data_IF_091467645406
#
_entry.id   IF_091467645406
#
_cell.length_a   1.000
_cell.length_b   1.000
_cell.length_c   1.000
_cell.angle_alpha   90.00
_cell.angle_beta   90.00
_cell.angle_gamma   90.00
#
_symmetry.space_group_name_H-M   'P 1'
#
loop_
_entity.id
_entity.type
_entity.pdbx_description
1 polymer ?
#
# COMPACT_ATOMS: atom_id res chain seq x y z
N UNK A 1 22.67 39.35 72.99
CA UNK A 1 22.25 40.20 72.08
C UNK A 1 20.09 40.17 72.00
N UNK A 2 19.84 40.78 71.55
CA UNK A 2 18.45 41.19 71.02
C UNK A 2 18.01 40.20 69.98
N UNK A 3 16.90 39.64 69.82
CA UNK A 3 16.68 38.41 68.41
C UNK A 3 16.57 39.44 67.50
N UNK A 4 16.43 40.58 67.57
CA UNK A 4 16.77 41.74 66.02
C UNK A 4 18.03 41.68 65.79
N UNK A 5 19.08 41.96 66.62
CA UNK A 5 20.02 41.79 66.10
C UNK A 5 20.39 40.28 65.56
N UNK A 6 20.37 39.25 66.18
CA UNK A 6 20.32 37.91 65.55
C UNK A 6 20.13 37.45 64.41
N UNK A 7 18.63 38.29 63.89
CA UNK A 7 18.23 37.75 63.17
C UNK A 7 18.92 38.76 61.71
N UNK A 8 19.54 39.80 61.91
CA UNK A 8 19.92 40.64 60.71
C UNK A 8 20.75 40.01 60.77
N UNK A 9 22.02 39.59 61.90
CA UNK A 9 23.41 38.55 61.04
C UNK A 9 22.69 37.54 60.52
N UNK A 10 22.05 36.98 60.94
CA UNK A 10 21.56 35.59 59.99
C UNK A 10 21.15 35.86 58.59
N UNK A 11 20.18 37.39 58.18
CA UNK A 11 19.96 37.76 57.06
C UNK A 11 20.89 38.09 56.34
N UNK A 12 21.63 38.49 56.70
CA UNK A 12 23.27 39.07 55.84
C UNK A 12 23.94 37.90 55.58
N UNK A 13 23.89 36.86 56.76
CA UNK A 13 25.41 35.72 56.10
C UNK A 13 24.46 34.78 55.47
N UNK A 14 22.85 34.65 55.31
CA UNK A 14 22.07 34.33 54.17
C UNK A 14 22.35 34.73 52.53
N UNK A 15 22.57 36.17 52.69
CA UNK A 15 22.80 36.85 51.65
C UNK A 15 23.75 36.64 50.76
N UNK A 16 25.30 36.51 51.60
CA UNK A 16 26.63 36.93 51.23
C UNK A 16 26.21 35.04 50.88
N UNK A 17 25.80 34.17 51.62
CA UNK A 17 25.88 32.94 51.06
C UNK A 17 25.45 32.29 49.38
N UNK A 18 24.07 33.29 49.50
CA UNK A 18 23.44 33.36 47.93
C UNK A 18 23.99 33.68 46.57
N UNK A 19 24.94 35.16 47.62
CA UNK A 19 25.68 35.56 46.34
C UNK A 19 26.69 34.79 46.41
N UNK A 20 27.39 33.86 46.95
CA UNK A 20 28.83 33.13 46.43
C UNK A 20 27.90 31.82 45.73
N UNK A 21 26.81 31.26 45.96
CA UNK A 21 26.36 30.54 45.25
C UNK A 21 26.29 30.81 43.91
N UNK A 22 25.79 31.81 43.59
CA UNK A 22 25.76 32.70 42.19
C UNK A 22 26.54 32.57 41.25
N UNK A 23 27.73 33.25 42.59
CA UNK A 23 29.49 33.33 41.66
C UNK A 23 29.55 32.07 41.25
N UNK A 24 29.99 30.81 41.85
CA UNK A 24 30.33 29.21 41.88
C UNK A 24 29.13 28.85 40.53
N UNK A 25 28.06 29.05 40.49
CA UNK A 25 27.09 28.98 39.18
C UNK A 25 27.52 29.18 37.95
N UNK A 26 28.09 30.63 38.14
CA UNK A 26 28.50 31.33 36.90
C UNK A 26 29.67 30.61 36.23
N UNK A 27 31.06 30.15 37.22
CA UNK A 27 32.06 29.75 37.04
C UNK A 27 32.07 28.24 36.34
N UNK A 28 30.92 27.25 37.05
CA UNK A 28 30.29 26.10 36.56
C UNK A 28 29.87 26.06 35.21
N UNK A 29 29.57 26.83 35.01
CA UNK A 29 28.38 27.15 33.40
C UNK A 29 29.56 27.46 32.50
N UNK A 30 30.41 28.16 32.85
CA UNK A 30 31.93 28.68 32.22
C UNK A 30 32.50 27.21 32.23
N UNK A 31 32.75 26.60 32.97
CA UNK A 31 33.97 25.42 32.61
C UNK A 31 33.07 24.02 32.41
N UNK A 32 31.68 24.05 32.39
CA UNK A 32 30.74 23.00 31.24
C UNK A 32 30.61 23.77 30.15
N UNK A 33 30.75 24.79 29.60
CA UNK A 33 30.72 25.12 28.09
C UNK A 33 32.27 24.74 27.88
N UNK A 34 33.14 25.15 28.17
CA UNK A 34 34.48 24.76 27.90
C UNK A 34 35.20 23.20 27.72
N UNK A 35 34.68 22.41 28.79
CA UNK A 35 34.47 20.90 28.68
C UNK A 35 33.94 20.03 27.48
N UNK A 36 32.55 20.97 27.17
CA UNK A 36 31.81 20.44 25.63
C UNK A 36 32.36 21.41 24.55
N UNK A 37 32.82 22.52 24.37
CA UNK A 37 33.98 22.42 23.33
C UNK A 37 35.15 22.12 22.98
N UNK A 38 36.00 21.24 23.81
CA UNK A 38 36.79 20.33 23.68
C UNK A 38 36.60 18.78 23.10
N UNK A 39 35.17 18.58 23.97
CA UNK A 39 34.63 17.48 23.68
C UNK A 39 34.33 17.59 22.06
N UNK A 40 33.75 18.50 21.20
CA UNK A 40 33.28 18.68 19.97
C UNK A 40 34.37 18.93 19.28
N UNK A 41 35.73 19.12 19.94
CA UNK A 41 37.01 19.56 18.74
C UNK A 41 37.65 17.85 18.75
N UNK A 42 37.34 17.09 20.24
CA UNK A 42 37.89 15.96 20.09
C UNK A 42 37.20 15.07 18.76
N UNK A 43 35.96 14.85 18.97
CA UNK A 43 35.03 14.47 18.40
C UNK A 43 35.41 14.59 16.83
N UNK A 44 35.77 15.86 16.39
CA UNK A 44 35.67 16.28 15.07
C UNK A 44 36.94 16.03 14.46
N UNK A 45 37.88 15.20 15.25
CA UNK A 45 38.68 14.91 14.82
C UNK A 45 38.72 13.46 14.77
N UNK A 46 38.34 12.60 15.46
CA UNK A 46 38.28 11.19 15.48
C UNK A 46 37.12 10.64 15.15
N UNK A 47 35.96 11.45 14.57
CA UNK A 47 34.63 10.87 14.21
C UNK A 47 34.76 10.86 12.42
N UNK A 48 34.96 9.63 11.79
CA UNK A 48 35.25 9.55 10.05
C UNK A 48 33.82 9.70 9.58
N UNK A 49 33.10 9.87 10.46
CA UNK A 49 32.12 10.53 9.36
C UNK A 49 31.82 12.13 9.67
N UNK A 50 32.35 12.99 10.24
CA UNK A 50 32.59 14.36 10.53
C UNK A 50 33.76 15.02 9.63
N UNK A 51 34.41 13.92 8.72
CA UNK A 51 35.56 14.22 7.62
C UNK A 51 34.71 13.87 6.05
N UNK A 52 33.71 13.34 6.15
CA UNK A 52 32.76 13.62 4.80
C UNK A 52 32.17 14.79 4.53
N UNK A 53 32.08 14.93 3.54
CA UNK A 53 31.31 15.95 2.76
C UNK A 53 29.60 15.26 3.24
N UNK A 54 29.05 16.85 3.40
CA UNK A 54 27.43 16.76 4.20
C UNK A 54 26.57 15.56 3.10
N UNK A 55 26.89 15.69 1.32
CA UNK A 55 26.29 14.79 0.73
C UNK A 55 26.16 13.23 0.59
N UNK A 56 27.85 12.54 1.33
CA UNK A 56 28.28 11.88 1.93
C UNK A 56 27.67 11.19 2.85
N UNK A 57 27.66 11.95 4.02
CA UNK A 57 26.90 11.48 5.62
C UNK A 57 25.57 11.66 4.82
N UNK A 58 24.73 12.22 4.31
CA UNK A 58 23.37 12.46 3.89
C UNK A 58 23.50 10.61 2.81
N UNK A 59 24.13 10.47 2.33
CA UNK A 59 23.86 8.61 1.16
C UNK A 59 23.83 8.03 2.35
N UNK A 60 25.21 7.69 3.20
CA UNK A 60 25.14 6.69 4.32
C UNK A 60 24.21 6.57 5.02
N UNK A 61 23.63 7.58 5.48
CA UNK A 61 22.32 7.38 6.16
C UNK A 61 21.08 7.03 5.61
N UNK A 62 21.15 7.38 3.69
CA UNK A 62 20.06 6.59 3.12
C UNK A 62 20.03 5.11 2.63
N UNK A 63 21.29 4.51 2.56
CA UNK A 63 21.82 3.59 2.73
C UNK A 63 21.30 2.61 4.12
N UNK A 64 21.33 3.13 4.92
CA UNK A 64 21.14 2.57 6.31
C UNK A 64 19.34 2.24 6.58
N UNK A 65 18.54 3.37 5.58
CA UNK A 65 16.94 2.64 5.70
C UNK A 65 16.86 2.13 5.27
N UNK A 66 17.76 0.92 3.86
CA UNK A 66 17.58 0.30 2.94
C UNK A 66 18.35 -1.09 3.41
N UNK A 67 18.49 -1.19 4.54
CA UNK A 67 19.02 -2.74 5.45
C UNK A 67 17.76 -3.27 5.84
N UNK A 68 16.96 -3.72 5.44
CA UNK A 68 15.78 -5.21 5.47
C UNK A 68 16.49 -6.42 6.19
N UNK A 69 16.16 -5.97 8.01
CA UNK A 69 16.63 -7.62 8.70
C UNK A 69 15.33 -7.54 9.13
N UNK A 70 14.02 -7.20 9.42
CA UNK A 70 12.94 -7.14 10.06
C UNK A 70 12.12 -7.42 8.94
N UNK A 71 11.02 -8.51 9.26
CA UNK A 71 9.58 -8.64 9.05
C UNK A 71 8.43 -7.46 8.51
N UNK A 72 8.11 -7.45 7.27
CA UNK A 72 7.23 -5.98 6.94
C UNK A 72 6.36 -5.70 8.42
N UNK A 73 6.15 -6.68 8.98
CA UNK A 73 4.38 -6.62 10.19
C UNK A 73 5.20 -5.99 11.49
N UNK A 74 6.44 -5.75 11.63
CA UNK A 74 7.42 -5.58 12.67
C UNK A 74 8.00 -4.00 12.67
N UNK A 75 8.44 -3.61 11.28
CA UNK A 75 8.56 -1.93 11.17
C UNK A 75 7.48 -0.40 11.74
N UNK A 76 8.16 -0.08 12.98
CA UNK A 76 7.30 1.25 13.37
C UNK A 76 8.18 1.80 13.00
N UNK A 77 8.23 3.26 12.37
CA UNK A 77 9.11 4.47 12.79
C UNK A 77 9.15 5.15 13.97
N UNK A 78 8.16 4.57 15.01
CA UNK A 78 8.16 4.88 16.39
C UNK A 78 9.29 4.19 17.29
N UNK A 79 9.82 3.27 16.76
CA UNK A 79 10.89 2.70 17.44
C UNK A 79 12.30 3.77 16.81
N UNK A 80 12.80 4.39 18.41
CA UNK A 80 13.79 5.30 18.35
C UNK A 80 14.99 4.63 18.50
N UNK A 81 15.16 3.35 18.28
CA UNK A 81 16.58 2.65 17.55
C UNK A 81 16.31 2.27 16.18
N UNK A 82 15.50 2.75 15.81
CA UNK A 82 15.39 2.44 14.22
C UNK A 82 15.74 3.61 13.40
N UNK A 83 16.74 3.33 12.01
CA UNK A 83 16.52 4.37 11.46
C UNK A 83 15.48 4.80 10.75
N UNK A 84 15.36 6.13 10.59
CA UNK A 84 16.19 7.39 10.72
C UNK A 84 16.37 7.83 12.38
N UNK A 85 15.42 7.69 13.20
CA UNK A 85 15.56 7.86 14.27
C UNK A 85 16.82 8.08 15.18
N UNK A 86 17.42 6.54 14.76
CA UNK A 86 18.50 6.24 15.35
C UNK A 86 20.01 7.36 15.31
N UNK A 87 19.78 8.14 14.07
CA UNK A 87 20.80 8.96 13.90
C UNK A 87 20.45 10.33 14.76
N UNK A 88 19.34 10.27 15.45
CA UNK A 88 19.19 11.58 16.21
C UNK A 88 19.75 11.50 17.47
N UNK A 89 20.16 10.15 18.27
CA UNK A 89 20.61 9.79 19.42
C UNK A 89 21.83 9.77 19.41
N UNK A 90 22.61 9.79 18.16
CA UNK A 90 24.23 9.02 18.56
C UNK A 90 25.18 10.37 18.71
N UNK A 91 24.96 11.21 17.69
CA UNK A 91 26.10 12.57 18.31
C UNK A 91 25.50 14.03 17.72
N UNK A 92 25.42 15.14 17.94
CA UNK A 92 25.10 16.69 17.52
C UNK A 92 25.23 16.46 15.55
N UNK A 93 26.47 15.87 15.34
CA UNK A 93 26.61 15.99 13.86
C UNK A 93 25.85 15.02 12.98
N UNK A 94 25.31 14.00 13.69
CA UNK A 94 24.13 13.20 12.90
C UNK A 94 23.08 13.28 13.25
N UNK A 95 22.65 14.36 14.29
CA UNK A 95 21.25 15.03 14.38
C UNK A 95 21.10 15.92 13.59
N UNK A 96 22.12 17.07 13.39
CA UNK A 96 22.37 17.57 12.52
C UNK A 96 21.80 17.21 10.77
N UNK A 97 22.68 16.47 10.19
CA UNK A 97 23.09 16.00 8.91
C UNK A 97 21.50 15.30 8.68
N UNK A 98 20.92 14.43 9.95
CA UNK A 98 19.75 13.93 9.87
C UNK A 98 18.58 14.85 9.39
N UNK A 99 18.77 15.97 10.61
CA UNK A 99 17.48 16.87 9.99
C UNK A 99 17.77 17.49 8.60
N UNK A 100 18.75 18.52 8.26
CA UNK A 100 19.15 18.18 7.05
C UNK A 100 18.91 17.98 5.81
N UNK A 101 18.53 16.29 6.14
CA UNK A 101 18.51 15.32 5.03
C UNK A 101 17.00 15.34 4.40
N UNK A 102 16.00 15.92 4.00
CA UNK A 102 14.31 15.66 4.05
C UNK A 102 13.85 14.30 3.77
N UNK A 103 14.85 13.60 2.95
CA UNK A 103 14.41 12.51 2.10
C UNK A 103 15.01 11.67 3.01
N UNK A 104 15.26 11.14 4.49
CA UNK A 104 15.48 10.47 5.53
C UNK A 104 13.98 10.35 5.86
N UNK A 105 12.71 11.16 6.17
CA UNK A 105 11.60 11.59 6.47
C UNK A 105 10.33 10.79 5.46
N UNK A 106 10.87 10.99 4.11
CA UNK A 106 9.81 11.10 2.84
C UNK A 106 9.54 9.56 3.08
N UNK A 107 9.48 8.29 4.20
CA UNK A 107 8.48 7.61 4.45
C UNK A 107 8.17 7.24 6.05
N UNK A 108 6.94 7.24 6.24
CA UNK A 108 6.20 7.45 7.30
C UNK A 108 5.33 5.93 7.24
N UNK A 109 5.99 5.23 8.68
CA UNK A 109 4.94 3.64 8.77
C UNK A 109 4.79 3.91 10.36
N UNK A 110 3.01 3.60 10.43
CA UNK A 110 2.88 3.92 12.10
C UNK A 110 2.09 2.54 11.99
N UNK A 111 2.41 2.00 12.81
CA UNK A 111 1.73 0.17 13.09
C UNK A 111 0.94 0.89 14.35
N UNK A 112 -0.01 -0.17 14.64
CA UNK A 112 -0.42 -0.46 16.03
C UNK A 112 -1.18 1.11 16.30
N UNK A 113 -2.04 2.04 15.62
CA UNK A 113 -3.13 3.20 16.08
C UNK A 113 -3.89 2.96 16.78
N UNK A 114 -2.90 3.61 18.15
CA UNK A 114 -3.61 3.88 19.49
C UNK A 114 -3.40 5.46 18.91
N UNK A 115 -4.24 5.61 18.33
CA UNK A 115 -4.64 7.06 18.39
C UNK A 115 -4.76 7.87 19.94
N UNK A 116 -3.45 8.08 20.08
CA UNK A 116 -2.95 9.20 21.35
C UNK A 116 -3.01 10.85 20.75
N UNK A 117 -2.85 11.67 21.73
CA UNK A 117 -2.78 13.00 21.49
C UNK A 117 -1.57 13.17 20.79
N UNK A 118 -0.01 12.33 21.27
CA UNK A 118 1.06 11.99 20.90
C UNK A 118 1.25 11.55 19.29
N UNK A 119 0.44 10.96 18.87
CA UNK A 119 -0.02 10.51 17.60
C UNK A 119 -0.12 11.39 16.52
N UNK A 120 -1.07 12.89 16.34
CA UNK A 120 -0.92 13.97 15.65
C UNK A 120 0.63 14.76 15.60
N UNK A 121 1.29 14.90 16.99
CA UNK A 121 2.71 15.15 17.15
C UNK A 121 3.59 15.08 16.80
N UNK A 122 3.56 13.10 16.57
CA UNK A 122 4.66 12.65 15.73
C UNK A 122 4.44 12.60 14.50
N UNK A 123 3.10 12.27 13.88
CA UNK A 123 3.57 12.93 12.35
C UNK A 123 3.39 14.39 11.69
N UNK A 124 3.21 15.31 12.64
CA UNK A 124 3.47 16.55 12.34
C UNK A 124 5.03 17.44 12.62
N UNK A 125 5.38 16.18 13.13
CA UNK A 125 6.67 16.46 13.77
C UNK A 125 8.01 15.65 12.38
N UNK A 126 7.43 14.57 11.60
CA UNK A 126 7.86 13.85 10.46
C UNK A 126 7.40 14.75 9.30
N UNK A 127 6.60 14.98 9.11
CA UNK A 127 5.79 15.96 8.00
C UNK A 127 7.07 16.93 7.92
N UNK A 128 7.16 17.42 9.52
CA UNK A 128 7.94 18.87 9.25
C UNK A 128 9.58 18.83 8.70
N UNK A 129 9.96 18.05 9.11
CA UNK A 129 11.63 16.97 8.60
C UNK A 129 11.51 16.49 7.13
N UNK A 130 10.38 16.23 6.53
CA UNK A 130 9.74 15.75 5.31
C UNK A 130 9.83 17.15 4.42
N UNK A 131 9.76 18.49 5.12
CA UNK A 131 9.48 20.00 4.47
C UNK A 131 8.51 19.68 2.94
N UNK A 132 8.97 20.16 2.10
CA UNK A 132 8.34 19.63 1.03
C UNK A 132 8.03 18.82 -0.13
N UNK A 133 8.83 17.60 0.06
CA UNK A 133 9.12 16.78 -0.85
C UNK A 133 7.26 15.62 -0.70
N UNK A 134 7.67 15.20 -1.76
CA UNK A 134 6.04 13.87 -1.51
C UNK A 134 6.53 12.94 -0.26
N UNK A 135 5.86 12.35 0.56
CA UNK A 135 5.68 11.64 1.48
C UNK A 135 5.18 9.84 1.10
N UNK A 136 5.93 8.82 1.53
CA UNK A 136 5.09 7.76 1.60
C UNK A 136 4.35 7.60 2.89
N UNK A 137 2.89 7.48 3.08
CA UNK A 137 2.39 7.26 4.39
C UNK A 137 2.00 5.52 4.43
N UNK A 138 2.32 5.18 5.33
CA UNK A 138 1.08 3.82 5.51
C UNK A 138 1.06 3.43 7.18
N UNK A 139 -0.40 2.97 7.31
CA UNK A 139 -1.26 3.04 8.35
C UNK A 139 -1.35 1.29 8.40
N UNK A 140 -1.24 0.68 9.55
CA UNK A 140 -1.22 -0.29 9.72
C UNK A 140 -2.21 -0.54 11.71
N UNK A 141 -3.19 -0.82 11.42
CA UNK A 141 -3.91 -1.37 12.78
C UNK A 141 -5.14 -1.50 12.99
N UNK A 142 -5.65 -1.90 14.12
CA UNK A 142 -7.53 -1.98 14.25
C UNK A 142 -7.72 -0.41 14.39
N UNK A 143 -9.18 -0.48 13.71
CA UNK A 143 -9.82 1.07 13.81
C UNK A 143 -10.38 0.97 15.65
N UNK A 144 -9.65 2.06 16.38
CA UNK A 144 -10.49 2.08 17.28
C UNK A 144 -11.24 3.12 17.40
N UNK A 145 -12.73 3.58 18.01
CA UNK A 145 -13.85 4.28 17.94
C UNK A 145 -13.16 6.12 18.17
N UNK A 146 -13.06 6.65 17.11
CA UNK A 146 -11.96 8.11 17.53
C UNK A 146 -11.77 8.32 15.58
N UNK A 147 -12.15 7.33 14.71
CA UNK A 147 -11.70 7.88 13.27
C UNK A 147 -11.39 8.97 12.58
N UNK A 148 -11.60 9.98 13.43
CA UNK A 148 -11.12 11.64 13.20
C UNK A 148 -9.90 11.31 12.96
N UNK A 149 -9.12 10.98 13.79
CA UNK A 149 -7.74 11.38 13.78
C UNK A 149 -7.05 10.65 12.42
N UNK A 150 -7.83 9.84 12.10
CA UNK A 150 -6.65 9.31 10.43
C UNK A 150 -7.25 10.17 9.15
N UNK A 151 -8.70 10.79 8.98
CA UNK A 151 -9.64 11.56 8.18
C UNK A 151 -8.52 12.75 8.39
N UNK A 152 -8.40 13.42 9.82
CA UNK A 152 -7.80 14.65 10.07
C UNK A 152 -6.49 14.57 9.59
N UNK A 153 -5.70 13.53 9.43
CA UNK A 153 -4.52 13.25 9.11
C UNK A 153 -4.17 13.23 7.31
N UNK A 154 -5.43 12.67 7.03
CA UNK A 154 -5.32 12.47 5.57
C UNK A 154 -5.40 14.44 5.51
N UNK A 155 -6.28 14.64 5.53
CA UNK A 155 -6.97 16.18 5.39
C UNK A 155 -5.75 16.98 5.68
N UNK A 156 -4.86 17.04 6.66
CA UNK A 156 -3.69 17.39 7.37
C UNK A 156 -2.53 17.98 6.33
N UNK A 157 -2.14 16.45 5.34
CA UNK A 157 -0.87 15.84 4.94
C UNK A 157 -1.66 15.74 3.60
N UNK A 158 -2.56 15.15 3.43
CA UNK A 158 -2.89 14.67 1.58
C UNK A 158 -2.21 15.21 0.38
N UNK A 159 -2.28 16.62 0.31
CA UNK A 159 -1.29 17.53 -0.25
C UNK A 159 0.20 17.24 -0.93
N UNK A 160 0.83 16.70 0.36
CA UNK A 160 2.31 16.06 0.40
C UNK A 160 2.13 14.44 0.24
N UNK A 161 1.22 13.87 0.09
CA UNK A 161 1.21 12.69 0.03
C UNK A 161 1.64 12.57 -1.68
N UNK A 162 2.79 11.01 -1.54
CA UNK A 162 2.38 10.52 -2.82
C UNK A 162 2.34 9.05 -3.36
N UNK A 163 2.38 8.28 -2.21
CA UNK A 163 1.91 6.72 -1.48
C UNK A 163 1.35 6.60 -0.45
N UNK A 164 -0.30 6.11 -0.56
CA UNK A 164 -0.60 5.98 0.71
C UNK A 164 -1.19 4.83 0.81
N UNK A 165 -0.91 4.00 1.94
CA UNK A 165 -1.25 2.67 1.76
C UNK A 165 -1.72 2.47 3.64
N UNK A 166 -3.17 2.16 3.48
CA UNK A 166 -3.82 1.82 4.84
C UNK A 166 -4.63 0.29 4.69
N UNK A 167 -4.00 -0.23 6.25
CA UNK A 167 -4.04 -1.40 6.04
C UNK A 167 -5.20 -1.91 7.66
N UNK A 168 -6.16 -1.73 7.84
CA UNK A 168 -6.58 -1.16 8.54
C UNK A 168 -8.08 -2.29 9.05
N UNK A 169 -8.10 -3.11 10.25
CA UNK A 169 -8.94 -3.71 10.70
C UNK A 169 -10.15 -3.71 11.49
N UNK A 170 -11.13 -3.42 10.90
CA UNK A 170 -12.24 -2.92 11.93
C UNK A 170 -12.24 -3.34 13.24
N UNK A 171 -13.00 -3.05 14.64
CA UNK A 171 -13.75 -3.70 15.52
C UNK A 171 -14.59 -4.54 15.23
N UNK A 172 -14.81 -5.53 16.20
CA UNK A 172 -16.33 -6.91 15.65
C UNK A 172 -17.36 -5.65 15.99
N UNK A 173 -18.74 -6.58 14.91
CA UNK A 173 -19.80 -5.87 15.18
C UNK A 173 -20.71 -5.32 16.26
N UNK A 174 -20.35 -6.28 17.25
CA UNK A 174 -21.15 -5.72 18.72
C UNK A 174 -20.53 -4.21 19.24
N UNK A 175 -19.02 -3.42 18.59
CA UNK A 175 -18.61 -2.56 18.62
C UNK A 175 -18.74 -1.64 18.19
N UNK A 176 -19.34 -1.65 16.51
CA UNK A 176 -19.49 -0.24 16.16
C UNK A 176 -20.33 -0.12 15.72
N UNK A 177 -20.54 1.66 16.58
CA UNK A 177 -20.57 2.65 16.97
C UNK A 177 -20.64 3.07 15.20
N UNK A 178 -21.55 4.24 15.35
CA UNK A 178 -21.16 5.46 14.41
C UNK A 178 -19.98 5.70 14.13
N UNK A 179 -19.57 6.52 13.33
CA UNK A 179 -18.20 7.02 13.54
C UNK A 179 -16.88 6.52 12.73
N UNK A 180 -16.86 6.05 11.99
CA UNK A 180 -15.48 5.23 11.05
C UNK A 180 -15.97 5.38 9.64
N UNK A 181 -16.33 6.26 9.62
CA UNK A 181 -16.61 6.82 8.19
C UNK A 181 -15.13 7.36 7.80
N UNK A 182 -14.70 7.27 6.29
CA UNK A 182 -13.61 8.00 5.78
C UNK A 182 -14.07 9.04 5.05
N UNK A 183 -14.07 10.29 5.41
CA UNK A 183 -14.54 10.98 4.52
C UNK A 183 -13.12 11.66 3.65
N UNK A 184 -13.28 11.56 2.67
CA UNK A 184 -12.30 12.47 1.82
C UNK A 184 -12.28 13.46 1.00
N UNK A 185 -12.15 14.16 2.37
CA UNK A 185 -12.48 15.60 2.13
C UNK A 185 -10.57 16.76 1.39
N UNK A 186 -10.27 15.45 1.54
CA UNK A 186 -8.59 16.33 1.31
C UNK A 186 -8.20 16.16 0.01
N UNK A 187 -7.17 16.77 -0.68
CA UNK A 187 -6.97 16.97 -2.02
C UNK A 187 -5.11 16.22 -1.73
N UNK A 188 -5.62 15.41 -2.40
CA UNK A 188 -4.30 14.21 -3.08
C UNK A 188 -3.40 14.84 -4.71
N UNK A 189 -2.79 16.10 -4.75
CA UNK A 189 -2.73 16.48 -6.16
C UNK A 189 -1.06 15.85 -6.64
N UNK A 190 -0.69 15.31 -5.56
CA UNK A 190 0.89 14.49 -5.78
C UNK A 190 0.82 12.67 -5.57
N UNK A 191 -0.72 11.97 -5.22
CA UNK A 191 -0.64 10.95 -5.32
C UNK A 191 -0.23 10.14 -6.37
N UNK A 192 0.44 9.32 -5.86
CA UNK A 192 0.82 7.73 -7.54
C UNK A 192 0.13 6.82 -7.24
N UNK A 193 0.02 6.59 -5.73
CA UNK A 193 0.03 4.77 -5.27
C UNK A 193 -1.20 4.81 -4.01
N UNK A 194 -2.52 4.21 -4.25
CA UNK A 194 -3.00 4.00 -3.25
C UNK A 194 -3.23 2.61 -3.10
N UNK A 195 -3.00 2.09 -1.96
CA UNK A 195 -3.36 0.58 -1.14
C UNK A 195 -4.41 0.58 -0.30
N UNK A 196 -5.61 -0.18 -0.22
CA UNK A 196 -6.00 0.15 1.03
C UNK A 196 -7.24 -1.57 1.10
N UNK A 197 -6.41 -1.61 2.19
CA UNK A 197 -6.94 -3.16 3.26
C UNK A 197 -7.83 -3.10 4.27
N UNK A 198 -9.20 -3.05 4.21
CA UNK A 198 -9.82 -3.93 5.72
C UNK A 198 -9.51 -5.39 5.50
N UNK A 199 -9.57 -5.75 7.21
CA UNK A 199 -9.71 -6.72 7.69
C UNK A 199 -10.51 -7.34 8.15
N UNK A 200 -11.94 -6.90 8.00
CA UNK A 200 -12.70 -7.16 8.60
C UNK A 200 -14.20 -7.17 7.66
N UNK A 201 -15.54 -7.67 8.53
CA UNK A 201 -16.92 -8.08 7.50
C UNK A 201 -17.64 -7.04 6.98
N UNK A 202 -17.15 -5.82 7.13
CA UNK A 202 -18.04 -4.22 6.75
C UNK A 202 -17.49 -3.48 6.10
N UNK A 203 -17.68 -2.79 4.86
CA UNK A 203 -16.89 -1.86 3.88
C UNK A 203 -16.99 -0.57 4.87
N UNK A 204 -15.60 0.24 4.42
CA UNK A 204 -15.75 1.10 5.48
C UNK A 204 -15.82 2.85 4.42
N UNK A 205 -15.95 2.34 3.28
CA UNK A 205 -16.88 3.36 2.16
C UNK A 205 -17.97 2.55 1.83
N UNK A 206 -18.92 3.16 2.41
CA UNK A 206 -20.24 2.60 2.15
C UNK A 206 -21.01 2.90 0.97
N UNK A 207 -20.80 3.75 -0.01
CA UNK A 207 -20.86 4.06 -1.71
C UNK A 207 -19.91 4.70 -2.24
N UNK A 208 -20.17 4.52 -3.61
CA UNK A 208 -19.87 5.04 -4.89
C UNK A 208 -19.42 6.17 -4.78
N UNK A 209 -20.00 6.94 -4.28
CA UNK A 209 -19.84 9.14 -4.06
C UNK A 209 -18.86 8.84 -3.54
N UNK A 210 -18.29 8.70 -2.60
CA UNK A 210 -17.20 8.93 -1.96
C UNK A 210 -15.75 8.33 -2.76
N UNK A 211 -16.45 7.11 -3.06
CA UNK A 211 -15.12 6.83 -4.07
C UNK A 211 -14.92 7.68 -5.42
N UNK A 212 -15.94 8.39 -5.83
CA UNK A 212 -16.08 8.73 -6.95
C UNK A 212 -14.93 10.54 -6.82
N UNK A 213 -15.15 10.81 -5.42
CA UNK A 213 -14.75 12.35 -4.52
C UNK A 213 -13.51 11.72 -4.72
N UNK A 214 -13.07 10.68 -3.95
CA UNK A 214 -11.35 10.35 -3.87
C UNK A 214 -10.49 10.35 -5.33
N UNK A 215 -11.19 9.85 -5.98
CA UNK A 215 -10.32 9.55 -7.16
C UNK A 215 -10.50 10.95 -7.98
N UNK A 216 -11.40 11.50 -7.91
CA UNK A 216 -11.45 13.46 -8.43
C UNK A 216 -9.93 14.08 -7.65
N UNK A 217 -10.07 14.11 -6.23
CA UNK A 217 -9.16 14.31 -5.56
C UNK A 217 -7.79 14.34 -5.61
N UNK A 218 -7.78 12.78 -6.15
CA UNK A 218 -6.24 12.33 -6.66
C UNK A 218 -6.43 12.10 -8.44
N UNK A 219 -5.97 13.30 -9.06
CA UNK A 219 -5.79 13.09 -10.43
C UNK A 219 -4.60 12.91 -11.27
N UNK A 220 -3.50 12.78 -10.23
CA UNK A 220 -2.12 12.20 -10.54
C UNK A 220 -1.99 10.75 -10.46
N UNK A 221 -3.10 9.75 -9.95
CA UNK A 221 -2.89 8.38 -9.05
C UNK A 221 -2.80 7.73 -10.10
N UNK A 222 -1.82 7.03 -10.32
CA UNK A 222 -1.07 6.10 -11.37
C UNK A 222 -1.69 4.33 -10.77
N UNK A 223 -1.72 4.12 -9.74
CA UNK A 223 -1.94 2.43 -9.29
C UNK A 223 -2.82 2.94 -8.29
N UNK A 224 -3.68 1.71 -8.25
CA UNK A 224 -4.83 1.74 -7.05
C UNK A 224 -5.29 0.95 -6.89
N UNK A 225 -5.39 -0.01 -5.66
CA UNK A 225 -6.01 -1.13 -4.94
C UNK A 225 -6.61 -0.81 -3.77
N UNK A 226 -7.88 -1.38 -3.82
CA UNK A 226 -8.47 -1.71 -2.59
C UNK A 226 -9.04 -3.17 -2.42
N UNK A 227 -8.83 -3.58 -1.22
CA UNK A 227 -9.63 -4.93 -0.83
C UNK A 227 -10.43 -4.43 0.10
N UNK A 228 -11.33 -5.22 0.11
CA UNK A 228 -12.38 -5.77 0.99
C UNK A 228 -13.06 -4.55 1.61
N UNK A 229 -13.66 -3.59 0.99
CA UNK A 229 -13.92 -2.33 1.56
C UNK A 229 -15.58 -2.04 1.00
N UNK A 230 -15.46 -2.67 0.39
CA UNK A 230 -16.67 -2.34 -0.79
C UNK A 230 -18.38 -2.99 -0.63
N UNK A 231 -19.75 -2.35 -0.23
CA UNK A 231 -20.54 -2.85 -0.60
C UNK A 231 -21.22 -2.06 -1.27
N UNK A 232 -21.58 -1.80 -2.76
CA UNK A 232 -22.65 -0.67 -3.45
C UNK A 232 -23.53 -1.67 -3.46
N UNK A 233 -24.97 -0.72 -2.70
CA UNK A 233 -26.47 -1.24 -2.62
C UNK A 233 -26.40 -0.76 -4.11
N UNK A 234 -27.83 -2.01 -4.62
CA UNK A 234 -28.18 -2.13 -5.23
C UNK A 234 -29.09 -0.51 -6.26
N UNK A 235 -29.13 -0.07 -4.69
CA UNK A 235 -29.96 0.85 -4.99
C UNK A 235 -29.45 2.08 -5.63
N UNK A 236 -30.60 2.48 -6.57
CA UNK A 236 -30.29 3.75 -7.72
C UNK A 236 -29.34 4.97 -7.06
N UNK A 237 -28.50 5.25 -6.29
CA UNK A 237 -27.90 6.16 -5.91
C UNK A 237 -27.05 7.26 -7.05
N UNK A 238 -27.80 8.38 -7.43
CA UNK A 238 -27.20 8.75 -8.86
C UNK A 238 -25.60 9.87 -8.56
N UNK A 239 -25.16 8.73 -8.86
CA UNK A 239 -23.53 9.22 -8.62
C UNK A 239 -22.90 9.35 -10.11
N UNK A 240 -22.43 10.83 -9.93
CA UNK A 240 -21.82 11.40 -11.52
C UNK A 240 -20.66 10.31 -12.33
N UNK A 241 -20.89 9.86 -13.20
CA UNK A 241 -19.33 9.49 -13.91
C UNK A 241 -18.41 10.21 -14.04
N UNK A 242 -16.68 9.99 -13.58
CA UNK A 242 -15.86 10.07 -13.50
C UNK A 242 -14.69 10.08 -14.49
N UNK A 243 -14.32 10.38 -15.28
CA UNK A 243 -12.90 10.34 -16.64
C UNK A 243 -11.36 10.25 -15.52
N UNK A 244 -11.03 9.33 -15.37
CA UNK A 244 -9.54 9.54 -14.55
C UNK A 244 -8.48 9.10 -15.82
N UNK A 245 -8.02 10.24 -16.03
CA UNK A 245 -6.89 9.88 -16.79
C UNK A 245 -5.42 9.54 -17.06
N UNK A 246 -5.03 9.37 -15.75
CA UNK A 246 -3.81 8.65 -15.46
C UNK A 246 -3.72 7.71 -14.71
N UNK A 247 -4.81 6.91 -14.35
CA UNK A 247 -4.90 5.59 -13.90
C UNK A 247 -4.15 4.71 -14.49
N UNK A 248 -3.10 3.69 -14.85
CA UNK A 248 -2.64 2.80 -15.25
C UNK A 248 -3.34 1.07 -14.71
N UNK A 249 -3.29 1.17 -13.18
CA UNK A 249 -3.43 -0.35 -12.48
C UNK A 249 -4.20 0.05 -11.85
N UNK A 250 -5.42 -1.00 -11.54
CA UNK A 250 -6.66 -0.90 -11.14
C UNK A 250 -6.69 -2.39 -10.58
N UNK A 251 -6.71 -2.75 -9.01
CA UNK A 251 -7.23 -3.49 -8.38
C UNK A 251 -8.42 -3.08 -7.47
N UNK A 252 -9.64 -4.43 -7.68
CA UNK A 252 -10.51 -3.98 -6.88
C UNK A 252 -10.70 -5.61 -6.38
N UNK A 253 -10.53 -5.92 -5.12
CA UNK A 253 -11.39 -7.36 -4.32
C UNK A 253 -11.89 -7.18 -3.27
N UNK A 254 -12.56 -8.38 -2.95
CA UNK A 254 -13.33 -8.77 -2.01
C UNK A 254 -12.98 -10.15 -1.34
N UNK A 255 -12.80 -10.31 0.19
CA UNK A 255 -12.19 -11.04 0.62
C UNK A 255 -13.26 -12.31 1.64
N UNK A 256 -14.54 -12.05 1.26
CA UNK A 256 -15.40 -12.64 2.05
C UNK A 256 -16.31 -13.73 1.12
N UNK A 257 -15.84 -14.99 1.09
CA UNK A 257 -17.09 -15.76 0.39
C UNK A 257 -18.54 -15.88 0.71
N UNK A 258 -19.11 -15.11 1.54
CA UNK A 258 -20.22 -15.45 2.33
C UNK A 258 -21.51 -14.51 1.81
N UNK A 259 -20.80 -13.23 1.61
CA UNK A 259 -21.46 -12.00 1.31
C UNK A 259 -21.51 -11.84 -0.73
N UNK A 260 -22.42 -12.15 -1.08
CA UNK A 260 -22.64 -11.38 -2.74
C UNK A 260 -21.98 -10.11 -3.02
N UNK A 261 -21.05 -9.59 -2.75
CA UNK A 261 -20.86 -7.75 -2.59
C UNK A 261 -20.03 -7.86 -4.33
N UNK A 262 -20.83 -6.89 -4.79
CA UNK A 262 -20.23 -6.36 -6.03
C UNK A 262 -19.17 -5.34 -5.91
N UNK A 263 -17.63 -5.67 -5.72
CA UNK A 263 -16.60 -4.82 -5.77
C UNK A 263 -16.44 -4.32 -6.73
N UNK A 264 -16.97 -4.21 -8.19
CA UNK A 264 -16.68 -4.21 -9.74
C UNK A 264 -17.71 -2.70 -9.91
N UNK A 265 -19.18 -2.77 -9.18
CA UNK A 265 -20.45 -1.82 -9.48
C UNK A 265 -19.71 -0.75 -9.51
N UNK A 266 -18.80 -0.21 -9.02
CA UNK A 266 -18.30 1.12 -9.16
C UNK A 266 -17.68 1.69 -11.15
N UNK A 267 -17.07 0.72 -11.64
CA UNK A 267 -16.88 0.52 -12.73
C UNK A 267 -17.83 1.43 -13.76
N UNK A 268 -19.27 0.86 -13.65
CA UNK A 268 -19.97 1.68 -14.09
C UNK A 268 -19.81 3.22 -14.35
N UNK A 269 -19.54 4.34 -13.34
CA UNK A 269 -19.06 5.02 -12.92
C UNK A 269 -17.51 5.53 -13.75
N UNK A 270 -17.14 4.90 -14.46
CA UNK A 270 -15.27 5.33 -14.24
C UNK A 270 -15.30 5.33 -15.58
N UNK A 271 -14.41 6.21 -16.24
CA UNK A 271 -13.75 6.22 -17.64
C UNK A 271 -12.15 6.41 -17.70
N UNK A 272 -11.58 5.22 -17.77
CA UNK A 272 -10.26 4.87 -17.17
C UNK A 272 -9.30 4.63 -18.59
N UNK A 273 -9.43 5.69 -19.61
CA UNK A 273 -8.44 5.50 -20.58
C UNK A 273 -7.13 5.53 -21.00
N UNK A 274 -6.15 4.97 -19.64
CA UNK A 274 -4.94 4.92 -19.29
C UNK A 274 -4.76 3.57 -19.20
N UNK A 275 -5.61 2.84 -18.45
CA UNK A 275 -5.89 1.56 -17.74
C UNK A 275 -4.62 0.53 -18.86
N UNK A 276 -3.73 -0.21 -18.20
CA UNK A 276 -3.33 -0.84 -18.59
C UNK A 276 -3.25 -2.09 -17.80
N UNK A 277 -3.53 -1.94 -16.43
CA UNK A 277 -4.03 -3.76 -15.87
C UNK A 277 -5.55 -3.03 -14.80
N UNK A 278 -5.92 -4.37 -14.98
CA UNK A 278 -7.39 -4.50 -14.79
C UNK A 278 -7.37 -6.07 -13.40
N UNK A 279 -7.23 -5.82 -12.37
CA UNK A 279 -7.50 -6.91 -11.66
C UNK A 279 -9.11 -6.88 -11.29
N UNK A 280 -9.96 -8.21 -11.29
CA UNK A 280 -11.05 -8.26 -9.93
C UNK A 280 -10.99 -9.39 -9.64
N UNK A 281 -11.05 -9.55 -8.35
CA UNK A 281 -11.64 -10.59 -7.53
C UNK A 281 -12.74 -11.02 -6.74
N UNK A 282 -13.50 -11.59 -7.35
CA UNK A 282 -15.10 -11.87 -7.10
C UNK A 282 -15.76 -10.76 -7.31
N UNK A 283 -16.26 -11.02 -8.78
CA UNK A 283 -16.74 -10.15 -9.41
C UNK A 283 -18.67 -10.65 -9.63
N UNK A 284 -19.48 -10.18 -9.23
CA UNK A 284 -21.12 -10.55 -9.58
C UNK A 284 -21.41 -9.12 -10.31
N UNK A 285 -20.85 -8.88 -11.82
CA UNK A 285 -20.71 -7.96 -12.86
C UNK A 285 -21.72 -8.92 -13.72
N UNK A 286 -22.73 -7.79 -13.63
CA UNK A 286 -23.92 -8.14 -15.27
C UNK A 286 -23.00 -7.76 -16.36
N UNK A 287 -22.91 -8.96 -17.02
CA UNK A 287 -22.20 -8.99 -18.43
C UNK A 287 -22.04 -7.50 -19.06
N UNK A 288 -23.11 -6.92 -19.00
CA UNK A 288 -23.26 -5.13 -19.66
C UNK A 288 -22.44 -4.48 -19.21
N UNK A 289 -22.09 -4.51 -18.00
CA UNK A 289 -21.75 -2.93 -17.53
C UNK A 289 -19.81 -3.53 -17.60
N UNK A 290 -19.16 -4.58 -17.54
CA UNK A 290 -17.81 -4.63 -18.23
C UNK A 290 -17.69 -4.27 -19.48
N UNK A 291 -18.63 -4.99 -20.06
CA UNK A 291 -18.74 -4.16 -21.77
C UNK A 291 -18.88 -2.78 -21.80
N UNK A 292 -19.76 -2.17 -20.98
CA UNK A 292 -19.87 -0.69 -21.19
C UNK A 292 -19.22 0.21 -20.99
N UNK A 293 -18.32 -0.65 -19.62
CA UNK A 293 -16.93 -0.05 -19.13
C UNK A 293 -15.61 -0.47 -20.37
N UNK A 294 -15.40 -1.10 -20.91
CA UNK A 294 -14.45 -1.29 -22.02
C UNK A 294 -14.89 -0.59 -23.14
N UNK A 295 -16.60 -0.50 -23.84
CA UNK A 295 -16.83 0.60 -24.99
C UNK A 295 -16.18 1.96 -24.42
N UNK A 296 -16.57 2.27 -23.07
CA UNK A 296 -16.56 3.63 -22.96
C UNK A 296 -15.07 4.16 -22.45
N UNK A 297 -14.06 3.06 -21.96
CA UNK A 297 -12.55 3.66 -21.50
C UNK A 297 -12.31 3.20 -22.63
N UNK A 298 -12.33 2.25 -23.80
CA UNK A 298 -10.95 2.33 -24.62
C UNK A 298 -9.75 2.16 -24.49
N UNK A 299 -9.50 1.06 -22.68
CA UNK A 299 -8.56 0.89 -22.26
C UNK A 299 -7.08 0.00 -23.20
N UNK A 300 -5.82 1.01 -23.39
CA UNK A 300 -4.81 -0.24 -24.15
C UNK A 300 -4.59 -1.17 -22.92
N UNK A 301 -5.39 -2.17 -22.67
CA UNK A 301 -5.35 -3.07 -21.11
C UNK A 301 -4.20 -3.86 -22.13
N UNK A 302 -3.07 -4.15 -20.86
CA UNK A 302 -1.92 -5.35 -21.42
C UNK A 302 -2.20 -6.28 -20.26
N UNK A 303 -3.11 -6.04 -19.23
CA UNK A 303 -3.03 -7.25 -18.40
C UNK A 303 -4.42 -7.43 -17.77
N UNK A 304 -4.97 -8.47 -17.62
CA UNK A 304 -6.67 -8.50 -16.94
C UNK A 304 -6.29 -9.87 -16.27
N UNK A 305 -6.54 -9.57 -14.92
CA UNK A 305 -6.77 -10.92 -13.81
C UNK A 305 -8.03 -10.65 -13.31
N UNK A 306 -9.03 -12.20 -13.42
CA UNK A 306 -10.32 -12.04 -13.25
C UNK A 306 -10.66 -13.79 -12.63
N UNK A 307 -11.15 -13.32 -11.47
CA UNK A 307 -11.87 -14.56 -10.67
C UNK A 307 -13.54 -14.44 -11.57
N UNK A 308 -13.48 -15.57 -12.23
CA UNK A 308 -14.66 -15.55 -13.44
C UNK A 308 -16.28 -16.05 -12.19
N UNK A 309 -17.15 -15.51 -12.64
CA UNK A 309 -18.78 -16.21 -12.07
C UNK A 309 -18.79 -17.26 -12.17
N UNK A 310 -19.22 -18.41 -11.54
CA UNK A 310 -19.70 -20.00 -12.23
C UNK A 310 -20.65 -19.86 -13.11
N UNK A 311 -21.65 -18.83 -13.32
CA UNK A 311 -22.73 -18.75 -14.19
C UNK A 311 -22.11 -18.04 -15.46
N UNK A 312 -21.04 -17.54 -15.50
CA UNK A 312 -20.65 -16.42 -16.92
C UNK A 312 -20.59 -17.16 -18.18
N UNK A 313 -21.61 -17.11 -18.96
CA UNK A 313 -21.86 -17.49 -20.11
C UNK A 313 -21.21 -17.04 -21.78
N UNK A 314 -20.84 -17.95 -22.63
CA UNK A 314 -19.48 -18.03 -23.33
C UNK A 314 -19.92 -16.22 -24.34
N UNK A 315 -21.10 -15.76 -24.54
CA UNK A 315 -20.95 -14.33 -25.51
C UNK A 315 -20.84 -13.77 -24.88
N UNK A 316 -21.00 -12.86 -23.74
CA UNK A 316 -20.46 -11.92 -23.44
C UNK A 316 -19.05 -11.66 -22.86
N UNK A 317 -18.81 -12.86 -22.60
CA UNK A 317 -16.88 -13.24 -22.05
C UNK A 317 -16.64 -12.91 -24.08
N UNK A 318 -16.74 -13.21 -25.17
CA UNK A 318 -16.56 -13.19 -26.65
C UNK A 318 -16.63 -11.79 -26.77
N UNK A 319 -17.51 -10.96 -26.43
CA UNK A 319 -17.91 -9.35 -26.82
C UNK A 319 -16.75 -8.89 -25.72
N UNK A 320 -16.52 -8.97 -24.33
CA UNK A 320 -15.41 -8.52 -23.95
C UNK A 320 -13.92 -8.29 -24.68
N UNK A 321 -13.58 -10.10 -24.74
CA UNK A 321 -12.27 -9.82 -25.37
C UNK A 321 -12.12 -9.01 -26.79
N UNK A 322 -13.55 -8.71 -27.39
CA UNK A 322 -12.93 -8.13 -28.52
C UNK A 322 -12.53 -6.93 -28.33
N UNK A 323 -13.32 -6.27 -27.42
CA UNK A 323 -13.32 -4.90 -26.84
C UNK A 323 -11.50 -4.60 -26.61
N UNK A 324 -10.68 -5.47 -25.73
CA UNK A 324 -9.49 -5.66 -25.37
C UNK A 324 -8.11 -6.21 -26.42
N UNK A 325 -7.81 -6.22 -27.99
CA UNK A 325 -7.06 -7.18 -28.89
C UNK A 325 -6.00 -6.34 -27.97
N UNK A 326 -5.52 -5.12 -27.32
CA UNK A 326 -4.03 -5.21 -26.62
C UNK A 326 -3.29 -6.36 -25.70
N UNK A 327 -4.58 -7.01 -24.97
CA UNK A 327 -4.17 -8.17 -24.29
C UNK A 327 -3.02 -8.31 -24.27
N UNK A 328 -1.92 -9.05 -23.81
CA UNK A 328 -1.06 -9.71 -23.66
C UNK A 328 -0.46 -11.06 -22.66
N UNK A 329 -1.47 -10.28 -21.03
CA UNK A 329 -1.17 -11.18 -20.13
C UNK A 329 -2.99 -11.78 -19.49
N UNK A 330 -3.24 -12.57 -19.45
CA UNK A 330 -4.50 -12.93 -18.78
C UNK A 330 -4.35 -14.41 -17.93
N UNK A 331 -4.89 -13.84 -16.66
CA UNK A 331 -4.89 -14.47 -15.49
C UNK A 331 -6.32 -14.49 -14.88
N UNK A 332 -6.57 -16.17 -15.11
CA UNK A 332 -7.81 -16.45 -13.82
C UNK A 332 -7.80 -17.42 -13.06
N UNK A 333 -8.80 -16.73 -12.01
CA UNK A 333 -8.34 -16.89 -10.66
C UNK A 333 -9.35 -17.76 -10.39
N UNK A 334 -9.01 -18.98 -9.15
CA UNK A 334 -10.21 -19.59 -8.46
C UNK A 334 -11.60 -19.66 -9.40
N UNK A 335 -12.00 -20.46 -9.70
CA UNK A 335 -13.21 -20.42 -10.82
C UNK A 335 -13.55 -21.81 -11.32
N UNK A 336 -14.69 -21.84 -11.93
CA UNK A 336 -15.04 -22.72 -13.09
C UNK A 336 -14.72 -22.28 -14.41
N UNK A 337 -13.53 -21.77 -15.41
CA UNK A 337 -13.27 -21.34 -16.27
C UNK A 337 -14.15 -21.71 -17.64
N UNK A 338 -14.86 -22.70 -17.87
CA UNK A 338 -14.69 -23.84 -18.88
C UNK A 338 -15.00 -23.13 -20.19
N UNK A 339 -16.19 -21.82 -19.67
CA UNK A 339 -16.61 -20.99 -20.66
C UNK A 339 -15.74 -19.98 -21.53
N UNK A 340 -15.04 -19.36 -20.59
CA UNK A 340 -13.79 -18.68 -21.05
C UNK A 340 -12.72 -19.54 -22.12
N UNK A 341 -12.01 -20.63 -21.46
CA UNK A 341 -11.03 -21.70 -22.24
C UNK A 341 -12.38 -22.41 -23.19
N UNK A 342 -13.35 -22.27 -23.53
CA UNK A 342 -14.40 -22.50 -24.73
C UNK A 342 -14.19 -21.68 -25.84
N UNK A 343 -14.69 -20.20 -25.40
CA UNK A 343 -14.54 -19.07 -26.25
C UNK A 343 -13.13 -18.92 -26.15
N UNK A 344 -11.57 -19.20 -25.79
CA UNK A 344 -10.29 -18.94 -26.41
C UNK A 344 -9.87 -20.00 -27.40
N UNK A 345 -10.75 -21.24 -27.52
CA UNK A 345 -10.28 -22.60 -28.10
C UNK A 345 -10.88 -22.37 -29.80
N UNK A 346 -13.00 -21.72 -29.43
CA UNK A 346 -13.33 -21.44 -30.16
C UNK A 346 -13.02 -20.59 -31.53
N UNK A 347 -12.19 -19.42 -30.95
CA UNK A 347 -12.05 -17.58 -31.46
C UNK A 347 -10.26 -17.98 -31.84
N UNK A 348 -9.93 -18.10 -32.08
CA UNK A 348 -8.63 -18.53 -32.41
C UNK A 348 -8.18 -17.20 -32.61
N UNK A 349 -8.72 -15.79 -33.16
CA UNK A 349 -7.83 -14.82 -33.60
C UNK A 349 -8.73 -13.96 -32.55
N UNK A 350 -9.10 -14.46 -31.72
CA UNK A 350 -9.54 -13.28 -30.34
C UNK A 350 -8.49 -13.30 -29.14
N UNK A 351 -7.84 -11.97 -28.77
CA UNK A 351 -6.65 -11.77 -28.24
C UNK A 351 -5.55 -12.17 -29.00
N UNK A 352 -5.58 -11.15 -30.04
CA UNK A 352 -4.55 -11.59 -30.92
C UNK A 352 -2.77 -12.13 -30.07
N UNK A 353 -2.81 -10.50 -29.29
CA UNK A 353 -1.51 -10.32 -28.54
C UNK A 353 -1.31 -11.12 -27.04
N UNK A 354 -2.03 -12.25 -26.95
CA UNK A 354 -1.96 -12.83 -26.11
C UNK A 354 -0.60 -13.82 -25.91
N UNK A 355 0.51 -13.24 -24.84
CA UNK A 355 1.25 -14.07 -24.78
C UNK A 355 1.44 -14.89 -23.43
N UNK A 356 1.05 -14.39 -22.39
CA UNK A 356 1.14 -15.22 -20.98
C UNK A 356 -0.30 -15.09 -20.60
N UNK A 357 -0.41 -16.62 -20.25
CA UNK A 357 -1.59 -17.19 -19.73
C UNK A 357 -1.55 -18.05 -18.15
N UNK A 358 -2.06 -17.48 -17.38
CA UNK A 358 -2.67 -18.22 -16.13
C UNK A 358 -3.26 -18.14 -15.05
N UNK A 359 -3.60 -19.89 -15.27
CA UNK A 359 -4.70 -20.78 -14.92
C UNK A 359 -4.76 -20.79 -13.14
N UNK A 360 -4.38 -20.41 -12.43
CA UNK A 360 -4.97 -20.17 -10.94
C UNK A 360 -6.73 -21.12 -10.66
N UNK A 361 -6.31 -22.42 -10.49
CA UNK A 361 -7.82 -23.04 -10.58
C UNK A 361 -7.62 -23.93 -9.34
N UNK A 362 -8.55 -24.16 -8.66
CA UNK A 362 -8.93 -25.55 -7.70
C UNK A 362 -9.15 -27.11 -8.07
N UNK A 363 -9.75 -27.92 -8.22
CA UNK A 363 -9.61 -29.09 -8.86
C UNK A 363 -10.48 -29.39 -9.68
N UNK A 364 -9.86 -28.75 -11.42
CA UNK A 364 -9.89 -28.99 -12.26
C UNK A 364 -10.34 -30.17 -12.96
N UNK A 365 -12.14 -29.98 -12.90
CA UNK A 365 -12.76 -31.29 -14.25
C UNK A 365 -11.63 -31.69 -15.35
N UNK A 366 -11.43 -32.94 -15.85
CA UNK A 366 -10.90 -33.33 -17.07
C UNK A 366 -11.30 -32.40 -18.80
N UNK A 367 -12.15 -31.98 -18.30
CA UNK A 367 -12.56 -31.06 -19.51
C UNK A 367 -11.85 -29.79 -19.42
N UNK A 368 -11.67 -28.72 -18.48
CA UNK A 368 -10.92 -27.91 -18.26
C UNK A 368 -9.50 -28.35 -18.76
N UNK A 369 -8.90 -28.87 -18.61
CA UNK A 369 -7.34 -29.74 -18.39
C UNK A 369 -7.66 -30.16 -20.40
N UNK A 370 -8.38 -30.72 -20.84
CA UNK A 370 -8.56 -30.95 -22.38
C UNK A 370 -8.43 -29.80 -23.03
N UNK A 371 -9.88 -28.70 -22.37
CA UNK A 371 -9.57 -27.28 -23.05
C UNK A 371 -8.07 -26.96 -23.27
N UNK A 372 -7.61 -26.79 -21.75
CA UNK A 372 -6.25 -26.12 -21.69
C UNK A 372 -4.90 -26.21 -22.89
N UNK A 373 -5.17 -27.83 -22.76
CA UNK A 373 -4.40 -28.77 -23.96
C UNK A 373 -4.55 -28.26 -25.32
N UNK A 374 -5.58 -27.91 -25.49
CA UNK A 374 -5.73 -27.29 -26.93
C UNK A 374 -5.83 -25.73 -27.09
N UNK A 375 -5.69 -25.04 -26.35
CA UNK A 375 -5.37 -23.43 -26.25
C UNK A 375 -3.59 -23.55 -26.22
N UNK A 376 -2.95 -24.84 -25.52
CA UNK A 376 -1.52 -24.61 -25.91
C UNK A 376 -1.21 -24.99 -27.51
N UNK A 377 -1.93 -26.47 -28.00
CA UNK A 377 -1.65 -26.37 -28.84
C UNK A 377 -1.48 -25.35 -30.31
N UNK A 378 -2.65 -24.87 -30.15
CA UNK A 378 -3.10 -23.38 -31.33
C UNK A 378 -2.47 -22.29 -30.77
N UNK A 379 -1.91 -21.69 -29.64
CA UNK A 379 -1.47 -20.15 -29.38
C UNK A 379 -0.21 -20.31 -29.12
N UNK A 380 0.73 -19.02 -29.80
CA UNK A 380 2.21 -19.37 -29.65
C UNK A 380 1.98 -18.51 -27.84
N UNK A 381 1.86 -19.48 -26.93
CA UNK A 381 1.91 -18.75 -25.49
C UNK A 381 3.55 -18.90 -25.81
N UNK A 382 4.28 -17.87 -24.83
CA UNK A 382 5.33 -17.56 -24.25
C UNK A 382 5.44 -18.00 -22.96
N UNK A 383 4.57 -17.96 -21.97
CA UNK A 383 4.45 -18.32 -20.32
C UNK A 383 2.99 -19.23 -20.73
N UNK A 384 3.01 -20.19 -19.79
CA UNK A 384 1.68 -20.89 -19.34
C UNK A 384 2.04 -20.97 -17.75
N UNK A 385 1.21 -20.31 -16.88
CA UNK A 385 1.36 -21.29 -15.58
C UNK A 385 0.23 -21.75 -15.08
N UNK A 386 0.55 -22.88 -14.35
CA UNK A 386 -1.10 -23.61 -13.78
C UNK A 386 -0.75 -23.85 -12.28
N UNK A 387 -1.23 -23.44 -11.65
CA UNK A 387 -1.06 -23.57 -9.94
C UNK A 387 -2.18 -24.32 -9.33
N UNK A 388 -2.07 -25.19 -8.58
CA UNK A 388 -2.73 -26.52 -8.50
C UNK A 388 -2.39 -27.17 -6.96
N UNK A 389 -3.17 -28.23 -6.64
CA UNK A 389 -2.96 -28.82 -5.39
C UNK A 389 -2.79 -30.64 -5.63
N UNK A 390 -2.36 -30.98 -6.82
CA UNK A 390 -2.71 -32.12 -7.55
C UNK A 390 -2.00 -33.28 -8.15
N UNK A 391 -1.14 -32.91 -7.75
CA UNK A 391 0.17 -34.42 -7.73
C UNK A 391 -0.53 -35.23 -7.14
N UNK A 392 -1.53 -35.64 -6.55
CA UNK A 392 -1.83 -36.61 -5.67
C UNK A 392 -2.94 -37.36 -6.76
N UNK A 393 -3.81 -36.52 -6.93
CA UNK A 393 -5.04 -36.73 -7.70
C UNK A 393 -5.68 -37.34 -9.21
N UNK A 394 -4.38 -37.26 -10.55
CA UNK A 394 -4.56 -37.28 -11.62
C UNK A 394 -4.00 -38.28 -12.68
N UNK A 395 -2.86 -38.08 -11.86
CA UNK A 395 -1.50 -39.50 -12.77
C UNK A 395 -0.64 -38.90 -13.77
N UNK A 396 0.36 -39.18 -13.97
CA UNK A 396 0.86 -38.84 -15.00
C UNK A 396 0.35 -39.11 -15.95
N UNK A 397 -0.59 -39.40 -16.42
CA UNK A 397 -1.05 -39.28 -18.08
C UNK A 397 -1.79 -38.12 -18.25
N UNK A 398 -1.25 -36.81 -17.02
CA UNK A 398 -1.94 -35.65 -17.57
C UNK A 398 -1.49 -34.81 -17.19
N UNK A 399 0.01 -35.52 -16.72
CA UNK A 399 1.05 -34.14 -16.79
C UNK A 399 1.89 -35.01 -18.27
N UNK A 400 2.23 -35.90 -18.90
CA UNK A 400 2.67 -36.27 -20.21
C UNK A 400 2.57 -34.88 -21.46
N UNK A 401 1.46 -34.38 -21.54
CA UNK A 401 1.02 -33.50 -22.94
C UNK A 401 1.91 -32.11 -21.93
N UNK A 402 1.49 -31.45 -20.91
CA UNK A 402 1.45 -30.60 -20.34
C UNK A 402 3.51 -30.47 -20.24
N UNK A 403 4.45 -31.76 -19.97
CA UNK A 403 5.81 -31.70 -20.06
C UNK A 403 6.51 -31.57 -21.13
N UNK A 404 5.63 -32.17 -22.34
CA UNK A 404 5.73 -31.95 -23.80
C UNK A 404 5.74 -30.20 -24.30
N UNK A 405 4.70 -29.71 -24.16
CA UNK A 405 4.78 -28.13 -24.11
C UNK A 405 6.34 -27.27 -23.91
N UNK A 406 6.79 -28.07 -22.45
CA UNK A 406 7.29 -27.15 -22.07
C UNK A 406 8.90 -27.44 -22.35
N UNK A 407 8.94 -28.85 -23.34
CA UNK A 407 10.06 -28.90 -24.14
C UNK A 407 9.88 -28.05 -25.53
N UNK A 408 9.00 -27.20 -25.48
CA UNK A 408 8.93 -26.63 -26.78
C UNK A 408 8.76 -25.00 -26.37
N UNK A 409 9.33 -24.76 -25.53
CA UNK A 409 10.19 -23.32 -25.21
C UNK A 409 8.85 -22.61 -24.70
N UNK A 410 7.94 -22.92 -24.14
CA UNK A 410 6.94 -22.44 -23.30
C UNK A 410 7.28 -22.73 -22.19
N UNK A 411 7.29 -21.14 -21.23
CA UNK A 411 8.21 -21.38 -19.96
C UNK A 411 6.90 -21.87 -18.65
N UNK A 412 6.53 -23.24 -18.92
CA UNK A 412 5.56 -23.58 -17.93
C UNK A 412 5.91 -23.95 -16.50
N UNK A 413 4.92 -23.39 -15.61
CA UNK A 413 5.24 -23.48 -14.37
C UNK A 413 3.96 -24.37 -13.52
N UNK A 414 4.29 -25.33 -12.98
CA UNK A 414 3.31 -26.51 -12.23
C UNK A 414 3.44 -26.82 -10.47
N UNK A 415 2.75 -25.62 -9.66
CA UNK A 415 2.69 -25.72 -8.39
C UNK A 415 2.21 -25.18 -7.47
N UNK A 416 2.13 -25.86 -5.99
CA UNK A 416 1.41 -24.87 -5.13
C UNK A 416 1.50 -23.43 -4.70
N UNK A 417 0.74 -22.39 -4.95
CA UNK A 417 0.81 -21.05 -5.07
C UNK A 417 1.74 -20.70 -3.75
N UNK A 418 2.76 -20.37 -3.91
CA UNK A 418 3.89 -20.10 -2.86
C UNK A 418 5.05 -20.87 -2.57
N UNK A 419 5.43 -21.66 -3.24
CA UNK A 419 6.42 -23.25 -3.49
C UNK A 419 6.72 -23.44 -5.02
N UNK A 420 7.53 -23.59 -5.09
CA UNK A 420 8.80 -23.65 -6.50
C UNK A 420 8.52 -25.41 -6.30
N UNK A 421 7.82 -26.22 -6.98
CA UNK A 421 7.92 -27.45 -7.70
C UNK A 421 8.55 -27.15 -9.27
N UNK A 422 10.45 -28.09 -8.66
CA UNK A 422 11.10 -28.10 -9.62
C UNK A 422 11.05 -28.20 -11.01
#
# INVERSE_FOLDING_TARGET
MSRAALAAELRDHINELASAIEAQSVILRGLVTQHKEGQRKLNSLVDPLARLPLELQSEIFMLCLTTAAYPEDRYSNRDTRQAPNVFLGVSQLWRDVALATPRLWAALRVAQLQFSCYFHDFCALWMQRAKHIPVSLTLYGRLQPGLGDAAELLHAYGPQLRELTLQLGMPPEDEFESGYDLEFDAAFPLLKTLDIQFWTYEPTIRDATDWIAFLRAAPALLQCSFQNGFYIPEDDVEVESLTHTSLQRLYLGHADDRKNGNSAGVLRYLTLPALQELQLTRFDLMDEQIIDFFVRSAPPLESLRLIPPSDWYDQPILECFKLIPSLERLTLDHGYPLAILQVLNTFPDILPNLRHFTLVCGLPKRREYDAVIKILGVRPLKSFRFYQEIAVLYGEDVMGPLREFAKNGVDMHVGLEGHNLV
#
